data_IF_814120200623
#
_entry.id   IF_814120200623
#
_cell.length_a   1.000
_cell.length_b   1.000
_cell.length_c   1.000
_cell.angle_alpha   90.00
_cell.angle_beta   90.00
_cell.angle_gamma   90.00
#
_symmetry.space_group_name_H-M   'P 1'
#
loop_
_entity.id
_entity.type
_entity.pdbx_description
1 polymer ?
#
# COMPACT_ATOMS: atom_id res chain seq x y z
N UNK A 1 -11.16 -4.70 -8.04
CA UNK A 1 -10.46 -3.96 -7.65
C UNK A 1 -11.10 -3.62 -6.13
N UNK A 2 -12.63 -3.61 -6.03
CA UNK A 2 -13.31 -4.42 -4.45
C UNK A 2 -12.51 -5.10 -3.52
N UNK A 3 -12.91 -6.32 -4.28
CA UNK A 3 -12.31 -7.46 -3.34
C UNK A 3 -10.59 -7.56 -3.43
N UNK A 4 -10.39 -7.15 -3.83
CA UNK A 4 -8.18 -6.73 -3.45
C UNK A 4 -8.33 -6.26 -2.09
N UNK A 5 -9.04 -5.18 -2.18
CA UNK A 5 -9.23 -3.82 -1.02
C UNK A 5 -9.95 -4.62 0.35
N UNK A 6 -11.15 -5.58 0.03
CA UNK A 6 -11.41 -6.17 1.10
C UNK A 6 -10.68 -7.49 1.64
N UNK A 7 -10.07 -8.14 0.65
CA UNK A 7 -8.75 -8.95 1.05
C UNK A 7 -7.48 -8.27 1.81
N UNK A 8 -7.43 -7.29 1.40
CA UNK A 8 -5.92 -6.54 2.18
C UNK A 8 -6.46 -6.33 3.87
N UNK A 9 -7.70 -5.65 3.98
CA UNK A 9 -8.33 -5.75 5.17
C UNK A 9 -8.67 -7.02 6.08
N UNK A 10 -8.69 -8.17 5.28
CA UNK A 10 -9.09 -9.47 6.12
C UNK A 10 -10.88 -9.46 6.16
N UNK A 11 -11.91 -8.41 5.39
CA UNK A 11 -12.94 -8.06 5.73
C UNK A 11 -13.85 -8.87 4.37
N UNK A 12 -14.87 -9.19 4.61
CA UNK A 12 -16.12 -9.69 3.55
C UNK A 12 -17.28 -8.66 3.70
N UNK A 13 -17.26 -8.29 4.64
CA UNK A 13 -18.13 -7.44 4.78
C UNK A 13 -17.94 -5.68 4.58
N UNK A 14 -18.53 -5.01 3.62
CA UNK A 14 -18.66 -3.74 2.98
C UNK A 14 -18.04 -2.55 4.42
N UNK A 15 -19.62 -2.74 5.39
CA UNK A 15 -19.75 -2.07 6.71
C UNK A 15 -18.38 -2.15 7.54
N UNK A 16 -17.62 -3.29 7.57
CA UNK A 16 -16.63 -3.43 8.44
C UNK A 16 -15.62 -2.95 7.69
N UNK A 17 -15.34 -3.03 6.28
CA UNK A 17 -14.11 -2.44 5.77
C UNK A 17 -14.20 -1.09 5.50
N UNK A 18 -15.63 -0.16 5.02
CA UNK A 18 -15.78 0.98 5.19
C UNK A 18 -15.07 1.82 6.59
N UNK A 19 -15.82 1.05 7.52
CA UNK A 19 -15.20 1.56 9.08
C UNK A 19 -13.66 1.59 9.02
N UNK A 20 -12.97 0.41 9.46
CA UNK A 20 -11.12 0.74 8.60
C UNK A 20 -10.66 1.65 8.14
N UNK A 21 -11.54 1.86 6.89
CA UNK A 21 -11.13 2.77 5.90
C UNK A 21 -11.19 4.50 6.24
N UNK A 22 -11.41 4.49 7.31
CA UNK A 22 -12.51 5.61 8.07
C UNK A 22 -11.21 5.82 8.91
N UNK A 23 -11.29 4.78 9.80
CA UNK A 23 -10.63 4.90 11.01
C UNK A 23 -9.11 5.33 10.38
N UNK A 24 -8.37 4.65 9.59
CA UNK A 24 -7.09 4.88 9.17
C UNK A 24 -6.50 6.18 8.47
N UNK A 25 -7.56 6.51 7.79
CA UNK A 25 -7.95 8.09 7.37
C UNK A 25 -7.90 8.98 8.28
N UNK A 26 -8.49 8.99 8.86
CA UNK A 26 -8.61 9.60 10.19
C UNK A 26 -7.55 9.76 11.42
N UNK A 27 -6.78 8.64 11.61
CA UNK A 27 -5.74 8.73 12.37
C UNK A 27 -3.92 8.65 11.34
N UNK A 28 -4.12 8.78 10.28
CA UNK A 28 -3.26 8.71 9.46
C UNK A 28 -2.38 10.30 9.68
N UNK A 29 -1.24 10.32 9.63
CA UNK A 29 -0.85 11.25 9.77
C UNK A 29 -0.48 11.90 8.67
N UNK A 30 -1.22 13.37 8.41
CA UNK A 30 -0.44 14.08 7.18
C UNK A 30 0.78 15.05 6.94
N UNK A 31 1.46 14.00 6.06
CA UNK A 31 3.27 15.27 5.50
C UNK A 31 3.33 16.58 5.68
N UNK A 32 2.36 16.87 5.37
CA UNK A 32 2.52 18.18 5.16
C UNK A 32 2.22 19.35 6.55
N UNK A 33 0.70 18.46 7.36
CA UNK A 33 0.75 19.35 8.68
C UNK A 33 1.42 18.87 9.97
N UNK A 34 1.48 17.36 9.64
CA UNK A 34 2.66 16.81 11.11
C UNK A 34 0.98 15.87 12.06
N UNK A 35 -0.33 16.83 11.67
CA UNK A 35 -1.14 16.25 12.38
C UNK A 35 -1.92 15.10 12.06
N UNK A 36 -2.84 14.76 12.61
CA UNK A 36 -3.67 13.48 11.72
C UNK A 36 -5.24 15.18 11.71
N UNK A 37 -5.88 14.18 11.06
CA UNK A 37 -7.19 14.63 10.48
C UNK A 37 -8.11 14.99 12.04
N UNK A 38 -7.80 13.81 12.69
CA UNK A 38 -9.03 13.54 14.00
C UNK A 38 -8.37 15.06 15.22
N UNK A 39 -6.63 14.61 15.21
CA UNK A 39 -5.93 16.05 15.91
C UNK A 39 -6.24 17.29 15.36
N UNK A 40 -6.68 17.89 14.38
CA UNK A 40 -6.72 18.80 13.74
C UNK A 40 -8.68 19.63 14.02
N UNK A 41 -9.07 18.00 13.98
CA UNK A 41 -10.86 19.21 13.99
C UNK A 41 -11.32 18.46 15.89
N UNK A 42 -10.59 18.24 16.72
CA UNK A 42 -10.87 17.89 17.94
C UNK A 42 -9.70 18.23 18.88
N UNK A 43 -8.77 18.80 18.18
CA UNK A 43 -7.78 19.34 19.41
C UNK A 43 -7.16 17.89 20.16
N UNK A 44 -7.36 16.68 20.02
CA UNK A 44 -6.83 15.66 20.89
C UNK A 44 -6.27 14.39 20.00
N UNK A 45 -5.42 13.84 20.64
CA UNK A 45 -4.73 12.36 19.99
C UNK A 45 -5.82 11.56 19.94
N UNK A 46 -6.26 10.56 18.95
CA UNK A 46 -7.00 9.74 18.73
C UNK A 46 -6.55 8.47 20.13
N UNK A 47 -7.86 8.04 20.38
CA UNK A 47 -7.23 6.74 20.57
C UNK A 47 -6.75 5.60 20.43
N UNK A 48 -5.71 5.89 20.37
CA UNK A 48 -5.49 4.33 19.31
C UNK A 48 -5.26 3.27 20.46
N UNK A 49 -6.31 2.08 19.77
CA UNK A 49 -6.51 0.87 20.39
C UNK A 49 -5.39 0.07 19.78
N UNK A 50 -5.13 -0.93 20.15
CA UNK A 50 -4.01 -1.74 19.63
C UNK A 50 -4.41 -2.05 17.80
N UNK A 51 -4.36 -1.24 17.47
CA UNK A 51 -5.43 -1.29 15.34
C UNK A 51 -3.98 -1.45 15.05
N UNK A 52 -3.05 -2.19 14.61
CA UNK A 52 -1.79 -2.20 13.62
C UNK A 52 -2.42 -0.47 12.84
N UNK A 53 -1.08 -0.10 12.55
CA UNK A 53 -1.08 0.70 11.34
C UNK A 53 -1.13 -0.13 9.95
N UNK A 54 -2.07 -0.42 9.42
CA UNK A 54 -2.17 -1.61 7.84
C UNK A 54 -1.53 -0.71 7.21
N UNK A 55 -0.71 -0.93 5.77
CA UNK A 55 -0.28 -0.65 4.67
C UNK A 55 1.07 0.55 5.37
N UNK A 56 1.99 -0.28 4.74
CA UNK A 56 3.38 0.03 4.46
C UNK A 56 2.72 -0.06 2.96
N UNK A 57 2.71 0.82 2.13
CA UNK A 57 3.20 0.41 0.25
C UNK A 57 4.06 -0.44 0.76
N UNK A 58 4.44 -1.55 0.87
CA UNK A 58 5.84 -2.29 -0.01
C UNK A 58 5.55 -1.58 -1.73
N UNK A 59 6.33 -0.88 -2.07
CA UNK A 59 6.22 -0.86 -3.33
C UNK A 59 7.28 -2.47 -3.96
N UNK A 60 6.67 -2.69 -4.47
CA UNK A 60 7.20 -4.39 -5.19
C UNK A 60 8.16 -4.48 -6.07
N UNK A 61 9.65 -3.98 -5.55
CA UNK A 61 10.95 -3.75 -6.24
C UNK A 61 11.04 -5.34 -6.79
N UNK A 62 10.83 -6.30 -6.25
CA UNK A 62 10.99 -7.83 -7.43
C UNK A 62 10.68 -7.45 -8.46
N UNK A 63 9.58 -6.73 -9.41
CA UNK A 63 9.43 -6.68 -10.88
C UNK A 63 9.93 -6.00 -11.32
N UNK A 64 11.26 -5.68 -11.29
CA UNK A 64 12.43 -4.44 -12.17
C UNK A 64 13.69 -5.70 -12.26
N UNK A 65 13.68 -6.81 -10.94
CA UNK A 65 15.15 -8.03 -11.52
C UNK A 65 14.84 -8.78 -12.87
N UNK A 66 13.14 -9.07 -12.48
CA UNK A 66 13.30 -10.21 -13.86
C UNK A 66 12.80 -9.14 -15.06
N UNK A 67 12.49 -8.09 -14.94
CA UNK A 67 12.54 -7.60 -16.31
C UNK A 67 13.76 -7.27 -17.09
N UNK A 68 14.87 -6.90 -15.76
CA UNK A 68 16.62 -6.68 -16.35
C UNK A 68 16.81 -8.45 -16.69
N UNK A 69 16.62 -9.27 -16.52
CA UNK A 69 16.73 -10.21 -16.38
C UNK A 69 16.47 -11.12 -18.05
N UNK A 70 15.22 -10.76 -17.58
CA UNK A 70 14.80 -10.90 -19.12
C UNK A 70 15.40 -10.63 -20.61
N UNK A 71 15.39 -9.34 -20.63
CA UNK A 71 16.17 -8.32 -21.63
C UNK A 71 17.37 -9.00 -21.55
N UNK A 72 17.80 -9.12 -20.72
CA UNK A 72 19.93 -9.39 -20.73
C UNK A 72 19.74 -10.29 -21.58
N UNK A 73 18.89 -11.80 -21.13
CA UNK A 73 18.90 -12.82 -21.98
C UNK A 73 18.38 -13.08 -23.49
N UNK A 74 17.41 -11.93 -23.37
CA UNK A 74 16.87 -12.01 -25.12
C UNK A 74 17.64 -11.07 -26.01
N UNK A 75 18.72 -10.58 -25.33
CA UNK A 75 19.74 -9.66 -26.26
C UNK A 75 21.05 -10.30 -26.65
N UNK A 76 21.66 -11.67 -25.35
CA UNK A 76 22.30 -12.61 -25.51
C UNK A 76 22.09 -13.98 -26.97
N UNK A 77 20.78 -13.92 -26.69
CA UNK A 77 19.94 -15.25 -28.22
C UNK A 77 20.43 -14.01 -29.36
N UNK A 78 19.47 -12.83 -29.28
CA UNK A 78 20.05 -12.29 -30.72
C UNK A 78 21.39 -11.51 -31.18
N UNK A 79 22.09 -11.79 -30.09
CA UNK A 79 23.85 -11.65 -30.34
C UNK A 79 24.03 -12.90 -31.55
N UNK A 80 23.21 -14.12 -30.61
CA UNK A 80 23.96 -15.43 -31.09
C UNK A 80 23.22 -15.75 -32.88
N UNK A 81 22.58 -15.09 -32.40
CA UNK A 81 21.92 -15.67 -34.17
C UNK A 81 22.26 -14.56 -35.07
N UNK A 82 23.38 -13.54 -34.89
CA UNK A 82 23.61 -12.64 -35.48
C UNK A 82 25.44 -12.80 -36.35
N UNK A 83 25.72 -14.05 -35.47
CA UNK A 83 27.16 -14.24 -36.12
C UNK A 83 26.87 -15.37 -36.98
#
# INVERSE_FOLDING_TARGET
>A
MLANLMSQFKTTDWEDLLTQIMYNLNTQIHSATHFTPYEIVFSKKPINGQIKKFVELNEEKENENHMRDYWSSTIRQLAIKLV
#
